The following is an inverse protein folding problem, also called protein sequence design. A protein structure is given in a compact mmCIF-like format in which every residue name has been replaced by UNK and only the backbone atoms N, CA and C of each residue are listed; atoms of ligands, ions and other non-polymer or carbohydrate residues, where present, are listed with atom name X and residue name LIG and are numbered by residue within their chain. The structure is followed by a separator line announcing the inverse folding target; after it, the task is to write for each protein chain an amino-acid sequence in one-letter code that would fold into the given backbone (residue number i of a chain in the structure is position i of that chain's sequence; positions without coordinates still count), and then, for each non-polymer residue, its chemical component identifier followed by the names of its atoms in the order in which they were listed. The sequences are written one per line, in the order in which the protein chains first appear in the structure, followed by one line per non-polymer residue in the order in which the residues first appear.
data_IF_938638231675
#
_entry.id   IF_938638231675
#
_cell.length_a   1.000
_cell.length_b   1.000
_cell.length_c   1.000
_cell.angle_alpha   90.00
_cell.angle_beta   90.00
_cell.angle_gamma   90.00
#
_symmetry.space_group_name_H-M   'P 1'
#
loop_
_entity.id
_entity.type
_entity.pdbx_description
1 polymer ?
#
# COMPACT_ATOMS: atom_id res chain seq x y z
N UNK A 1 36.70 14.50 23.09
CA UNK A 1 37.80 13.86 22.92
C UNK A 1 36.90 12.64 23.88
N UNK A 2 36.15 11.58 23.64
CA UNK A 2 36.13 10.37 24.30
C UNK A 2 35.25 9.37 23.63
N UNK A 3 35.95 8.24 23.14
CA UNK A 3 34.87 7.27 22.41
C UNK A 3 34.66 5.92 23.59
N UNK A 4 33.83 5.47 23.45
CA UNK A 4 33.00 4.24 24.53
C UNK A 4 32.82 3.32 22.92
N UNK A 5 33.61 2.21 22.92
CA UNK A 5 33.14 0.64 22.28
C UNK A 5 32.55 -0.32 22.97
N UNK A 6 31.40 -0.87 22.73
CA UNK A 6 30.78 -1.62 23.27
C UNK A 6 30.33 -2.86 21.94
N UNK A 7 31.15 -3.93 22.08
CA UNK A 7 31.19 -4.91 20.99
C UNK A 7 30.51 -5.77 21.98
N UNK A 8 29.49 -6.36 21.98
CA UNK A 8 28.86 -8.03 22.39
C UNK A 8 28.41 -8.47 21.36
N UNK A 9 29.22 -9.74 21.10
CA UNK A 9 28.76 -10.67 19.91
C UNK A 9 28.16 -11.79 20.29
N UNK A 10 27.13 -12.68 20.31
CA UNK A 10 26.11 -13.54 20.48
C UNK A 10 26.27 -14.65 19.17
N UNK A 11 27.25 -14.91 19.03
CA UNK A 11 26.79 -16.83 18.28
C UNK A 11 26.37 -17.74 18.92
N UNK A 12 25.09 -18.47 18.13
CA UNK A 12 24.44 -19.58 18.83
C UNK A 12 23.78 -20.46 17.94
N UNK A 13 24.70 -21.40 17.32
CA UNK A 13 24.77 -22.22 16.28
C UNK A 13 23.62 -23.36 17.23
N UNK A 14 21.90 -23.48 16.29
CA UNK A 14 21.67 -24.81 16.79
C UNK A 14 21.47 -25.95 15.13
N UNK A 15 22.25 -26.82 15.51
CA UNK A 15 21.95 -27.91 14.52
C UNK A 15 21.52 -29.15 15.48
N UNK A 16 20.61 -29.70 15.25
CA UNK A 16 20.22 -31.22 16.14
C UNK A 16 19.33 -32.26 14.87
N UNK A 17 19.61 -33.18 15.00
CA UNK A 17 19.70 -34.33 13.93
C UNK A 17 18.82 -35.15 15.01
N UNK A 18 17.78 -36.32 13.84
CA UNK A 18 17.65 -37.19 13.83
C UNK A 18 16.84 -38.06 14.61
N UNK A 19 16.13 -38.99 14.60
CA UNK A 19 16.02 -40.40 14.47
C UNK A 19 14.47 -40.98 13.83
N UNK A 20 14.49 -42.16 13.60
CA UNK A 20 15.23 -43.55 13.07
C UNK A 20 14.10 -44.71 12.61
N UNK A 21 14.35 -45.69 11.38
CA UNK A 21 13.82 -46.48 11.05
C UNK A 21 12.52 -46.87 10.80
N UNK A 22 11.88 -48.17 10.34
CA UNK A 22 12.68 -49.17 9.53
C UNK A 22 11.21 -50.03 8.97
N UNK A 23 11.54 -50.60 7.85
CA UNK A 23 10.54 -51.78 7.51
C UNK A 23 9.38 -52.09 6.05
N UNK A 24 9.96 -52.74 5.45
CA UNK A 24 9.35 -53.69 4.38
C UNK A 24 7.85 -53.13 3.61
N UNK A 25 8.09 -53.52 2.34
CA UNK A 25 7.95 -55.02 1.73
C UNK A 25 8.04 -54.88 0.22
N UNK A 26 8.39 -56.00 -0.24
CA UNK A 26 8.95 -56.56 -1.18
C UNK A 26 7.33 -56.48 -2.72
N UNK A 27 7.36 -56.03 -3.95
CA UNK A 27 7.69 -56.88 -4.47
C UNK A 27 7.90 -56.93 -6.15
N UNK A 28 8.75 -57.32 -7.10
CA UNK A 28 9.16 -57.75 -8.20
C UNK A 28 7.83 -58.46 -9.06
N UNK A 29 7.45 -57.69 -10.13
CA UNK A 29 7.09 -59.22 -11.00
C UNK A 29 6.33 -58.07 -12.46
N UNK A 30 7.20 -57.91 -13.62
CA UNK A 30 7.03 -58.83 -14.43
C UNK A 30 5.44 -58.59 -15.29
N UNK A 31 5.23 -57.95 -16.41
CA UNK A 31 4.80 -58.19 -17.74
C UNK A 31 3.47 -58.95 -17.73
N UNK A 32 2.46 -58.72 -18.45
CA UNK A 32 1.24 -59.39 -19.26
C UNK A 32 0.38 -58.69 -19.49
N UNK A 33 0.02 -58.39 -20.96
CA UNK A 33 -1.04 -58.75 -21.51
C UNK A 33 -1.91 -57.49 -21.06
N UNK A 34 -2.98 -56.63 -22.60
CA UNK A 34 -4.13 -55.38 -22.48
C UNK A 34 -5.34 -56.28 -22.38
N UNK A 35 -6.63 -55.56 -22.46
CA UNK A 35 -6.85 -54.47 -23.03
C UNK A 35 -7.93 -53.35 -22.94
N UNK A 36 -7.45 -52.43 -23.28
CA UNK A 36 -8.84 -51.16 -24.05
C UNK A 36 -9.50 -50.30 -22.75
N UNK A 37 -9.10 -49.18 -22.37
CA UNK A 37 -9.63 -48.07 -22.91
C UNK A 37 -8.77 -47.09 -23.35
N UNK A 38 -9.18 -47.14 -24.87
CA UNK A 38 -8.67 -45.64 -25.61
C UNK A 38 -9.05 -44.52 -25.18
N UNK A 39 -7.86 -44.28 -24.16
CA UNK A 39 -7.33 -42.66 -23.94
C UNK A 39 -6.57 -41.95 -24.79
N UNK A 40 -7.39 -41.39 -25.54
CA UNK A 40 -6.97 -40.70 -26.61
C UNK A 40 -6.32 -39.22 -26.04
N UNK A 41 -5.04 -40.16 -26.12
CA UNK A 41 -4.01 -38.38 -25.62
C UNK A 41 -3.66 -38.00 -27.21
N UNK A 42 -4.13 -37.00 -26.64
CA UNK A 42 -4.14 -35.67 -27.64
C UNK A 42 -2.40 -34.75 -27.41
N UNK A 43 -2.03 -35.44 -28.60
CA UNK A 43 -0.70 -34.97 -28.54
C UNK A 43 -0.50 -33.81 -28.68
N UNK A 44 -0.83 -32.98 -27.89
CA UNK A 44 -0.60 -31.12 -27.43
C UNK A 44 0.97 -31.22 -27.46
N UNK A 45 1.61 -30.50 -29.02
CA UNK A 45 2.77 -30.19 -28.86
C UNK A 45 3.53 -29.22 -27.92
N UNK A 46 4.37 -29.30 -27.38
CA UNK A 46 4.95 -28.18 -26.52
C UNK A 46 4.74 -26.93 -26.93
N UNK A 47 5.08 -26.47 -28.14
CA UNK A 47 4.77 -25.19 -28.79
C UNK A 47 3.82 -24.60 -28.58
N UNK A 48 2.69 -25.46 -29.28
CA UNK A 48 1.24 -24.96 -29.01
C UNK A 48 0.60 -24.98 -27.86
N UNK A 49 1.42 -25.45 -26.55
CA UNK A 49 1.02 -24.80 -25.46
C UNK A 49 1.79 -23.59 -24.67
N UNK A 50 2.45 -23.08 -25.40
CA UNK A 50 3.85 -22.01 -25.49
C UNK A 50 2.45 -21.09 -26.38
N UNK A 51 2.09 -21.05 -27.30
CA UNK A 51 1.08 -19.99 -27.94
C UNK A 51 0.06 -19.74 -27.24
N UNK A 52 -0.80 -20.83 -26.82
CA UNK A 52 -1.91 -20.90 -26.17
C UNK A 52 -1.44 -19.74 -24.89
N UNK A 53 -0.63 -20.28 -23.90
CA UNK A 53 -0.43 -19.40 -22.77
C UNK A 53 -0.16 -17.81 -23.15
N UNK A 54 0.63 -18.06 -24.31
CA UNK A 54 1.09 -17.10 -25.07
C UNK A 54 -0.37 -15.79 -25.29
N UNK A 55 -0.89 -16.63 -25.81
CA UNK A 55 -2.58 -15.71 -26.18
C UNK A 55 -3.60 -15.25 -25.18
N UNK A 56 -3.13 -16.28 -24.32
CA UNK A 56 -3.91 -15.78 -22.98
C UNK A 56 -3.48 -14.97 -22.06
N UNK A 57 -1.92 -15.44 -22.53
CA UNK A 57 -1.69 -13.71 -21.44
C UNK A 57 -1.91 -12.18 -22.89
N UNK A 58 -2.18 -12.29 -23.88
CA UNK A 58 -2.67 -11.30 -24.92
C UNK A 58 -3.69 -10.34 -24.74
N UNK A 59 -4.55 -11.05 -23.73
CA UNK A 59 -5.36 -10.15 -23.36
C UNK A 59 -5.22 -9.43 -22.16
N UNK A 60 -4.57 -8.39 -22.78
CA UNK A 60 -4.41 -7.09 -22.08
C UNK A 60 -5.03 -7.19 -20.54
N UNK A 61 -4.22 -6.94 -19.54
CA UNK A 61 -5.23 -6.57 -18.57
C UNK A 61 -5.84 -5.19 -18.59
N UNK A 62 -6.85 -5.54 -18.48
CA UNK A 62 -8.05 -4.25 -18.84
C UNK A 62 -7.47 -3.17 -17.38
N UNK A 63 -6.36 -2.12 -18.27
CA UNK A 63 -6.22 -1.47 -17.22
C UNK A 63 -6.69 -0.51 -16.04
N UNK A 64 -8.20 -0.89 -16.05
CA UNK A 64 -9.04 -0.47 -15.18
C UNK A 64 -9.16 -0.83 -13.90
N UNK A 65 -8.50 -2.62 -13.94
CA UNK A 65 -8.61 -3.47 -12.49
C UNK A 65 -7.35 -3.20 -11.62
N UNK A 66 -6.79 -1.96 -11.88
CA UNK A 66 -5.16 -1.90 -11.48
C UNK A 66 -5.06 -0.47 -10.89
N UNK A 67 -5.85 0.42 -11.41
CA UNK A 67 -6.30 1.93 -11.07
C UNK A 67 -6.57 1.90 -9.60
N UNK A 68 -5.92 2.53 -8.90
CA UNK A 68 -6.62 2.66 -7.26
C UNK A 68 -6.61 3.99 -7.86
N UNK A 69 -7.71 4.45 -6.62
CA UNK A 69 -8.57 6.13 -6.66
C UNK A 69 -8.25 6.47 -4.83
N UNK A 70 -7.50 7.40 -4.91
CA UNK A 70 -7.99 8.37 -3.51
C UNK A 70 -8.37 9.34 -3.45
N UNK A 71 -9.39 9.92 -2.49
CA UNK A 71 -10.25 10.98 -2.61
C UNK A 71 -10.06 11.12 -1.30
N UNK A 72 -9.99 12.71 -1.36
CA UNK A 72 -10.09 13.42 0.22
C UNK A 72 -10.78 15.02 -0.39
N UNK A 73 -11.56 15.10 1.13
CA UNK A 73 -12.29 16.08 1.14
C UNK A 73 -11.81 17.85 1.91
N UNK A 74 -11.72 18.40 1.60
CA UNK A 74 -10.75 19.60 2.22
C UNK A 74 -12.18 20.55 2.37
N UNK A 75 -11.70 21.24 3.48
CA UNK A 75 -12.94 22.67 4.04
C UNK A 75 -11.60 23.56 4.13
N UNK A 76 -11.94 25.12 3.90
CA UNK A 76 -11.47 26.53 4.33
C UNK A 76 -12.49 27.62 4.25
N UNK A 77 -12.34 27.89 5.42
CA UNK A 77 -13.10 29.38 5.57
C UNK A 77 -12.59 30.39 5.51
N UNK A 78 -13.63 31.13 4.73
CA UNK A 78 -12.90 32.88 4.31
C UNK A 78 -12.62 33.23 5.48
N UNK A 79 -11.52 34.04 6.01
CA UNK A 79 -11.58 35.26 7.58
C UNK A 79 -12.65 36.18 7.14
N UNK A 80 -12.68 36.61 8.57
CA UNK A 80 -14.00 37.28 8.37
C UNK A 80 -13.43 39.03 7.88
N UNK A 81 -11.72 39.14 7.64
CA UNK A 81 -11.39 40.73 8.10
C UNK A 81 -10.88 40.96 6.58
N UNK A 82 -11.59 40.44 5.51
CA UNK A 82 -11.20 40.58 4.33
C UNK A 82 -11.39 42.11 3.19
N UNK A 83 -10.91 42.35 2.43
CA UNK A 83 -10.58 43.53 1.71
C UNK A 83 -12.26 43.37 0.66
N UNK A 84 -12.05 41.90 0.22
CA UNK A 84 -13.27 42.30 -1.34
C UNK A 84 -13.38 40.29 -0.74
N UNK A 85 -14.93 40.06 -1.35
CA UNK A 85 -15.44 39.11 -1.16
C UNK A 85 -14.94 37.93 -2.59
N UNK A 86 -13.94 38.43 -3.15
CA UNK A 86 -13.10 38.00 -4.57
C UNK A 86 -11.89 37.57 -3.41
N UNK A 87 -11.16 38.48 -2.64
CA UNK A 87 -9.99 37.96 -1.83
C UNK A 87 -10.44 37.23 -0.56
N UNK A 88 -11.61 37.12 -0.61
CA UNK A 88 -12.00 35.95 0.76
C UNK A 88 -12.59 34.63 0.28
N UNK A 89 -13.04 34.46 -1.07
CA UNK A 89 -13.43 33.67 -2.23
C UNK A 89 -11.60 32.43 -2.29
N UNK A 90 -10.97 33.46 -2.24
CA UNK A 90 -9.54 33.23 -2.83
C UNK A 90 -8.70 32.85 -2.00
N UNK A 91 -8.59 33.41 -0.72
CA UNK A 91 -8.43 32.67 1.01
C UNK A 91 -8.98 31.15 1.44
N UNK A 92 -10.31 31.84 1.33
CA UNK A 92 -11.01 30.14 0.97
C UNK A 92 -10.81 28.81 0.45
N UNK A 93 -10.57 29.03 -0.89
CA UNK A 93 -10.09 28.06 -1.80
C UNK A 93 -9.06 27.89 -1.70
N UNK A 94 -7.77 28.51 -0.86
CA UNK A 94 -6.34 28.12 -0.64
C UNK A 94 -6.26 26.91 -0.05
N UNK A 95 -7.09 27.46 1.58
CA UNK A 95 -7.70 27.34 2.72
C UNK A 95 -8.12 25.54 2.22
N UNK A 96 -8.73 25.50 1.75
CA UNK A 96 -9.99 24.03 1.09
C UNK A 96 -8.79 23.44 0.49
N UNK A 97 -7.99 23.73 -0.49
CA UNK A 97 -7.01 22.87 -1.20
C UNK A 97 -6.13 22.41 -0.27
N UNK A 98 -5.56 23.40 0.22
CA UNK A 98 -4.04 22.59 1.42
C UNK A 98 -4.87 21.84 2.21
N UNK A 99 -5.87 21.46 3.09
CA UNK A 99 -6.73 20.77 3.61
C UNK A 99 -6.93 19.68 2.89
N UNK A 100 -7.34 19.41 1.93
CA UNK A 100 -7.17 18.40 0.80
C UNK A 100 -6.29 17.55 0.80
N UNK A 101 -4.91 18.66 0.35
CA UNK A 101 -3.83 17.89 0.30
C UNK A 101 -3.18 17.32 1.50
N UNK A 102 -3.71 18.05 2.97
CA UNK A 102 -3.17 17.05 4.33
C UNK A 102 -4.08 16.23 4.60
N UNK A 103 -5.02 16.04 3.89
CA UNK A 103 -6.12 15.30 4.02
C UNK A 103 -5.74 13.94 3.52
N UNK A 104 -5.44 13.91 2.33
CA UNK A 104 -5.16 12.47 0.91
C UNK A 104 -3.74 12.64 1.05
N UNK A 105 -2.74 13.09 1.69
CA UNK A 105 -1.03 12.92 2.36
C UNK A 105 -1.34 11.66 3.48
N UNK A 106 -2.29 12.20 4.56
CA UNK A 106 -2.51 11.93 5.36
C UNK A 106 -2.81 9.83 5.70
N UNK A 107 -3.67 9.82 4.31
CA UNK A 107 -4.30 8.68 3.78
C UNK A 107 -3.23 8.26 2.81
N UNK A 108 -2.62 8.41 2.34
CA UNK A 108 -1.17 7.88 1.76
C UNK A 108 -0.21 7.35 1.87
N UNK A 109 0.83 8.49 3.12
CA UNK A 109 1.67 8.44 3.30
C UNK A 109 1.60 8.03 5.26
N UNK A 110 0.66 8.04 5.79
CA UNK A 110 0.10 7.85 7.21
C UNK A 110 0.54 9.03 8.19
N UNK A 111 1.17 8.83 9.34
CA UNK A 111 1.04 10.01 10.02
C UNK A 111 1.78 9.64 11.40
N UNK A 112 3.11 10.07 11.15
CA UNK A 112 4.01 9.89 12.22
C UNK A 112 3.94 10.51 13.45
N UNK A 113 2.98 9.51 14.63
CA UNK A 113 2.82 9.89 16.12
C UNK A 113 3.85 10.32 17.04
N UNK A 114 4.35 11.25 17.52
CA UNK A 114 5.27 11.06 18.83
C UNK A 114 4.79 11.91 19.89
N UNK A 115 4.76 10.78 20.93
CA UNK A 115 4.12 11.12 22.37
C UNK A 115 5.27 10.73 23.30
N UNK A 116 5.38 11.55 24.26
CA UNK A 116 6.45 11.30 25.25
C UNK A 116 5.93 11.49 27.01
N UNK A 117 5.54 10.28 27.19
CA UNK A 117 5.03 10.61 28.77
C UNK A 117 5.29 9.47 29.36
N UNK A 118 5.60 9.38 30.92
CA UNK A 118 5.46 8.81 32.12
C UNK A 118 4.26 8.14 32.56
N UNK A 119 3.61 7.71 33.20
CA UNK A 119 2.41 7.69 33.75
C UNK A 119 2.26 8.74 34.76
N UNK A 120 3.08 9.08 35.72
CA UNK A 120 3.23 9.78 36.91
C UNK A 120 3.09 11.22 36.34
N UNK A 121 3.51 11.87 34.90
CA UNK A 121 3.87 13.03 34.43
C UNK A 121 2.35 13.06 33.77
N UNK A 122 1.69 12.01 33.47
CA UNK A 122 0.41 12.94 32.50
C UNK A 122 -0.94 12.75 33.88
N UNK A 123 -0.61 12.32 34.64
CA UNK A 123 -1.15 13.26 35.60
C UNK A 123 -1.09 14.65 36.79
N UNK A 124 0.39 14.96 36.31
CA UNK A 124 0.32 16.13 36.97
C UNK A 124 0.97 17.05 35.95
N UNK A 125 1.52 16.88 35.00
CA UNK A 125 1.59 17.79 33.67
C UNK A 125 0.50 17.74 32.61
N UNK A 126 0.62 19.04 31.54
CA UNK A 126 0.08 18.69 30.47
C UNK A 126 0.83 17.94 29.59
N UNK A 127 0.54 16.33 28.55
CA UNK A 127 1.01 16.65 27.91
C UNK A 127 0.55 16.56 26.54
N UNK A 128 1.81 16.91 25.49
CA UNK A 128 1.63 17.32 24.31
C UNK A 128 1.78 15.98 23.16
N UNK A 129 0.56 15.58 22.59
CA UNK A 129 0.75 14.42 21.06
C UNK A 129 0.88 15.73 20.05
N UNK A 130 2.61 14.91 19.18
CA UNK A 130 2.44 15.57 18.06
C UNK A 130 2.07 14.71 17.06
N UNK A 131 1.41 14.92 15.82
CA UNK A 131 1.19 13.91 15.04
C UNK A 131 1.19 14.95 13.48
N UNK A 132 2.76 14.58 12.74
CA UNK A 132 3.07 15.00 11.69
C UNK A 132 2.94 13.86 9.74
N UNK A 133 2.79 14.19 8.95
CA UNK A 133 2.89 14.21 7.80
C UNK A 133 3.73 14.50 6.44
N UNK A 134 4.84 13.72 6.28
CA UNK A 134 5.29 14.16 5.47
C UNK A 134 5.57 13.49 3.94
N UNK A 135 5.27 14.02 2.72
CA UNK A 135 5.06 13.55 1.91
C UNK A 135 4.92 14.45 0.92
N UNK A 136 5.39 14.14 -0.74
CA UNK A 136 4.84 14.79 -1.95
C UNK A 136 4.24 14.17 -2.70
N UNK A 137 2.44 14.83 -2.88
CA UNK A 137 1.87 14.61 -3.54
C UNK A 137 1.84 15.15 -5.24
N UNK A 138 1.82 14.21 -6.17
CA UNK A 138 1.99 14.66 -7.25
C UNK A 138 0.81 13.81 -7.72
N UNK A 139 0.00 14.48 -9.20
CA UNK A 139 -0.84 14.39 -9.98
C UNK A 139 -2.10 14.73 -9.09
N UNK A 140 -2.30 14.98 -8.03
CA UNK A 140 -3.73 15.10 -7.39
C UNK A 140 -4.75 16.15 -8.39
N UNK A 141 -6.22 15.96 -8.54
CA UNK A 141 -6.99 16.98 -9.17
C UNK A 141 -7.61 17.32 -8.91
N UNK A 142 -8.94 18.53 -8.78
CA UNK A 142 -10.06 18.48 -8.53
C UNK A 142 -10.84 18.28 -8.58
N UNK A 143 -11.78 17.26 -8.45
CA UNK A 143 -13.34 16.64 -9.16
C UNK A 143 -14.20 17.60 -8.88
N UNK A 144 -14.46 18.03 -7.27
CA UNK A 144 -15.55 18.67 -7.24
C UNK A 144 -15.42 20.15 -6.08
N UNK A 145 -15.20 21.78 -6.40
CA UNK A 145 -15.75 22.41 -5.61
C UNK A 145 -16.94 23.10 -5.29
N UNK A 146 -17.11 23.44 -3.79
CA UNK A 146 -18.48 24.21 -3.95
C UNK A 146 -17.94 25.17 -3.04
N UNK A 147 -18.77 26.35 -3.05
CA UNK A 147 -18.45 27.67 -2.36
C UNK A 147 -19.99 28.26 -1.67
N UNK A 148 -20.28 28.21 -0.52
CA UNK A 148 -21.59 28.20 0.32
C UNK A 148 -21.23 28.99 2.10
N UNK A 149 -21.65 30.41 1.94
CA UNK A 149 -21.76 31.10 2.86
C UNK A 149 -20.30 31.03 3.57
N UNK A 150 -19.22 31.68 2.92
CA UNK A 150 -18.24 31.36 3.54
C UNK A 150 -17.18 30.40 3.94
N UNK A 151 -17.96 28.97 3.30
CA UNK A 151 -17.31 27.78 3.60
C UNK A 151 -16.62 27.16 1.64
N UNK A 152 -15.40 27.14 1.64
CA UNK A 152 -14.88 26.41 0.23
C UNK A 152 -14.91 25.22 0.89
N UNK A 153 -15.27 24.10 0.11
CA UNK A 153 -15.30 23.06 0.21
C UNK A 153 -14.32 22.01 -1.10
N UNK A 154 -12.86 21.28 -1.08
CA UNK A 154 -12.75 21.29 -2.73
C UNK A 154 -12.86 19.52 -2.21
N UNK A 155 -12.83 18.61 -3.26
CA UNK A 155 -13.10 17.45 -3.41
C UNK A 155 -11.86 17.00 -4.35
N UNK A 156 -10.34 16.79 -4.03
CA UNK A 156 -9.76 15.75 -4.43
C UNK A 156 -9.34 14.45 -4.88
N UNK A 157 -9.01 14.31 -6.09
CA UNK A 157 -8.75 12.73 -6.34
C UNK A 157 -7.17 12.02 -6.80
N UNK A 158 -6.67 11.48 -6.44
CA UNK A 158 -5.39 10.98 -6.72
C UNK A 158 -5.74 9.23 -7.19
N UNK A 159 -5.32 9.71 -8.54
CA UNK A 159 -5.17 7.91 -9.18
C UNK A 159 -3.90 7.57 -9.46
N UNK A 160 -3.75 6.11 -9.32
CA UNK A 160 -2.34 6.00 -9.28
C UNK A 160 -2.29 4.40 -9.61
N UNK A 161 -1.78 3.78 -9.98
CA UNK A 161 -1.51 2.09 -10.74
C UNK A 161 -1.17 1.29 -9.32
N UNK A 162 -2.13 0.01 -9.31
CA UNK A 162 -1.67 -0.45 -7.85
C UNK A 162 -0.48 -1.48 -7.80
N UNK A 163 0.62 -1.82 -8.90
CA UNK A 163 1.70 -2.45 -8.86
C UNK A 163 2.72 -1.41 -8.89
N UNK A 164 2.35 0.19 -8.86
CA UNK A 164 3.20 0.90 -8.84
C UNK A 164 3.18 1.57 -7.09
N UNK A 165 1.94 1.43 -6.63
CA UNK A 165 1.69 1.99 -5.28
C UNK A 165 2.48 0.58 -4.51
N UNK A 166 1.92 -0.15 -4.18
CA UNK A 166 2.90 -1.27 -4.15
C UNK A 166 4.74 -1.11 -3.84
N UNK A 167 5.07 -1.12 -4.93
CA UNK A 167 6.50 -0.60 -5.47
C UNK A 167 6.72 0.70 -4.41
N UNK A 168 6.56 1.63 -4.32
CA UNK A 168 6.80 2.69 -3.70
C UNK A 168 6.37 2.66 -2.30
N UNK A 169 4.94 1.68 -1.33
CA UNK A 169 4.57 2.28 -0.13
C UNK A 169 4.74 0.73 0.27
N UNK A 170 4.53 -0.38 0.13
CA UNK A 170 4.84 -1.99 0.74
C UNK A 170 6.45 -1.91 0.92
N UNK A 171 6.78 -1.88 2.25
CA UNK A 171 7.80 -1.84 2.75
C UNK A 171 7.60 -3.22 3.84
#
# INVERSE_FOLDING_TARGET
MKKIYFMLAIAGIFAGCVPSANSATKNSSANSTAPSQDVIVQKVDKDDVRDIIREEKMLAPDASETELSFTAVGEGIAPMNTVSAAQALALAKRAAITDAYRQLASKLYGVKVNGKDTVKDAMLRSSTITAQVNGLIKNASIIDENFNQGLYRVNLELKIDADKWKELFAY
#
